data_IF_227840450691
#
_entry.id   IF_227840450691
#
_cell.length_a   1.000
_cell.length_b   1.000
_cell.length_c   1.000
_cell.angle_alpha   90.00
_cell.angle_beta   90.00
_cell.angle_gamma   90.00
#
_symmetry.space_group_name_H-M   'P 1'
#
loop_
_entity.id
_entity.type
_entity.pdbx_description
1 polymer ?
#
# COMPACT_ATOMS: atom_id res chain seq x y z
N UNK A 1 -13.64 -5.82 3.82
CA UNK A 1 -11.73 -5.49 3.51
C UNK A 1 -11.74 -6.74 4.04
N UNK A 2 -11.40 -7.40 2.73
CA UNK A 2 -11.01 -9.24 2.82
C UNK A 2 -9.44 -8.60 3.14
N UNK A 3 -8.76 -9.28 4.19
CA UNK A 3 -7.26 -9.69 4.58
C UNK A 3 -6.67 -9.79 3.37
N UNK A 4 -7.34 -11.10 2.45
CA UNK A 4 -6.68 -11.26 1.76
C UNK A 4 -6.09 -10.41 0.36
N UNK A 5 -6.66 -9.40 0.40
CA UNK A 5 -6.66 -8.38 -1.01
C UNK A 5 -5.45 -7.26 -0.59
N UNK A 6 -4.45 -7.42 0.35
CA UNK A 6 -3.36 -6.87 0.68
C UNK A 6 -2.29 -7.38 -0.39
N UNK A 7 -1.50 -6.21 -1.54
CA UNK A 7 -0.73 -6.47 -2.18
C UNK A 7 0.50 -7.60 -1.50
N UNK A 8 0.92 -8.37 -2.44
CA UNK A 8 2.01 -9.06 -1.32
C UNK A 8 3.47 -8.66 -1.96
N UNK A 9 3.36 -7.38 -1.41
CA UNK A 9 4.95 -6.37 -2.19
C UNK A 9 5.10 -6.46 -0.68
N UNK A 10 6.47 -6.59 -0.27
CA UNK A 10 7.72 -5.89 1.03
C UNK A 10 8.14 -5.16 0.78
N UNK A 11 7.80 -4.25 1.96
CA UNK A 11 8.78 -2.78 2.28
C UNK A 11 9.51 -3.00 3.52
N UNK A 12 10.66 -1.88 3.29
CA UNK A 12 11.75 -2.01 4.33
C UNK A 12 11.49 -0.29 4.92
N UNK A 13 11.30 -0.93 6.77
CA UNK A 13 10.75 -0.07 7.97
C UNK A 13 11.65 1.54 7.69
N UNK A 14 12.94 1.34 6.75
CA UNK A 14 13.86 2.34 7.28
C UNK A 14 13.27 3.53 6.58
N UNK A 15 13.40 4.87 7.24
CA UNK A 15 12.94 5.95 7.04
C UNK A 15 11.47 6.20 7.49
N UNK A 16 10.93 5.38 8.14
CA UNK A 16 9.44 5.23 7.97
C UNK A 16 9.32 5.48 9.99
N UNK A 17 8.47 6.22 10.12
CA UNK A 17 8.14 6.63 11.75
C UNK A 17 7.44 5.99 12.22
N UNK A 18 7.38 5.55 13.16
CA UNK A 18 6.40 4.67 14.19
C UNK A 18 4.97 4.42 13.88
N UNK A 19 4.27 5.73 13.45
CA UNK A 19 2.87 6.18 13.20
C UNK A 19 2.61 5.92 11.53
N UNK A 20 3.41 5.41 10.66
CA UNK A 20 3.65 4.82 9.41
C UNK A 20 3.58 3.22 9.57
N UNK A 21 4.58 2.92 10.92
CA UNK A 21 4.71 1.64 10.55
C UNK A 21 3.51 0.64 11.13
N UNK A 22 2.61 1.66 12.06
CA UNK A 22 1.70 0.98 12.35
C UNK A 22 -0.13 1.36 11.88
N UNK A 23 0.24 2.01 10.93
CA UNK A 23 -0.76 1.88 9.89
C UNK A 23 -1.54 3.47 10.41
N UNK A 24 -1.19 4.11 11.13
CA UNK A 24 -1.51 5.54 11.79
C UNK A 24 -1.23 7.09 11.32
N UNK A 25 -0.05 6.76 9.73
CA UNK A 25 -0.25 7.96 8.77
C UNK A 25 0.20 7.38 8.03
N UNK A 26 -0.03 8.11 7.10
CA UNK A 26 0.68 8.26 5.55
C UNK A 26 2.23 7.36 5.62
N UNK A 27 2.23 6.10 4.75
CA UNK A 27 3.76 5.78 3.82
C UNK A 27 4.18 5.99 3.55
N UNK A 28 3.68 7.10 2.63
CA UNK A 28 4.73 8.40 1.80
C UNK A 28 5.04 9.86 2.62
N UNK A 29 3.72 10.04 3.13
CA UNK A 29 3.93 11.68 3.12
C UNK A 29 3.33 12.02 4.98
N UNK A 30 3.64 11.32 5.35
CA UNK A 30 3.06 10.93 7.46
C UNK A 30 2.11 11.87 7.66
N UNK A 31 1.40 12.13 7.02
CA UNK A 31 -0.51 12.24 7.30
C UNK A 31 -1.15 11.52 7.79
N UNK A 32 -1.87 12.05 9.17
CA UNK A 32 -2.44 11.51 10.10
C UNK A 32 -4.08 11.88 9.81
N UNK A 33 -4.05 12.39 9.09
CA UNK A 33 -5.94 13.00 8.98
C UNK A 33 -5.81 13.30 7.62
N UNK A 34 -6.70 13.12 6.61
CA UNK A 34 -7.84 12.17 7.38
C UNK A 34 -6.87 10.60 7.01
N UNK A 35 -7.28 9.92 8.13
CA UNK A 35 -6.58 8.75 8.55
C UNK A 35 -6.50 7.67 6.74
N UNK A 36 -5.28 7.02 6.21
CA UNK A 36 -4.70 6.34 5.62
C UNK A 36 -5.78 4.92 5.36
N UNK A 37 -6.28 4.86 4.30
CA UNK A 37 -7.09 3.50 4.57
C UNK A 37 -6.86 2.68 3.09
N UNK A 38 -5.93 3.30 2.20
CA UNK A 38 -5.65 2.13 0.79
C UNK A 38 -4.51 1.33 1.60
N UNK A 39 -4.63 -0.05 1.73
CA UNK A 39 -3.03 -0.85 1.69
C UNK A 39 -1.93 -0.75 0.96
N UNK A 40 -1.19 -0.58 0.79
CA UNK A 40 -0.29 -1.18 -0.15
C UNK A 40 0.35 -1.96 -0.48
N UNK A 41 0.70 -2.72 0.58
CA UNK A 41 1.82 -3.91 1.17
C UNK A 41 2.21 -3.75 2.51
N UNK A 42 2.80 -4.94 3.02
CA UNK A 42 3.37 -5.00 4.52
C UNK A 42 4.68 -4.81 4.70
N UNK A 43 5.10 -4.54 5.49
CA UNK A 43 6.46 -4.47 6.07
C UNK A 43 7.08 -6.16 6.18
N UNK A 44 8.33 -6.09 6.21
CA UNK A 44 9.27 -7.07 6.66
C UNK A 44 8.88 -7.98 8.24
N UNK A 45 8.22 -7.62 8.56
CA UNK A 45 8.07 -7.71 10.06
C UNK A 45 6.32 -8.27 10.27
N UNK A 46 5.97 -8.14 8.83
CA UNK A 46 4.16 -8.46 8.73
C UNK A 46 3.11 -7.58 8.71
N UNK A 47 3.19 -6.00 9.48
CA UNK A 47 2.75 -4.75 9.11
C UNK A 47 2.25 -4.36 7.91
N UNK A 48 1.13 -3.86 8.12
CA UNK A 48 0.48 -3.62 6.94
C UNK A 48 0.64 -1.91 6.80
N UNK A 49 1.26 -1.67 5.65
CA UNK A 49 1.46 -0.10 5.28
C UNK A 49 0.03 0.54 4.44
N UNK A 50 -0.33 1.63 4.66
CA UNK A 50 -1.79 2.44 4.64
C UNK A 50 -0.89 3.85 3.78
N UNK A 51 -1.27 3.79 3.14
CA UNK A 51 -1.66 5.49 2.13
C UNK A 51 -2.97 6.46 2.41
N UNK A 52 -2.58 7.79 2.02
CA UNK A 52 -3.86 8.70 1.89
C UNK A 52 -4.39 8.77 0.65
N UNK A 53 -5.61 9.17 0.19
CA UNK A 53 -6.27 9.50 -1.42
C UNK A 53 -5.52 10.07 -1.68
N UNK A 54 -4.36 11.01 -1.10
CA UNK A 54 -4.17 11.72 -2.01
C UNK A 54 -2.74 11.82 -2.83
N UNK A 55 -2.13 10.67 -1.87
CA UNK A 55 -0.76 9.64 -1.82
C UNK A 55 -1.92 8.49 -2.92
N UNK A 56 -2.57 8.22 -3.68
CA UNK A 56 -3.16 7.34 -4.08
C UNK A 56 -2.75 7.36 -5.99
N UNK A 57 -3.05 8.05 -6.56
CA UNK A 57 -2.83 8.22 -8.16
C UNK A 57 -1.05 8.07 -8.34
N UNK A 58 -1.31 6.41 -8.78
CA UNK A 58 -0.37 5.67 -9.11
C UNK A 58 -0.48 4.40 -9.05
N UNK A 59 -1.17 4.04 -8.21
CA UNK A 59 -1.02 2.26 -7.78
C UNK A 59 -2.29 1.14 -9.04
N UNK A 60 -3.01 2.46 -10.09
CA UNK A 60 -3.80 1.91 -10.33
C UNK A 60 -2.96 2.04 -11.86
N UNK A 61 -3.34 0.20 -12.70
CA UNK A 61 -2.54 -0.24 -13.88
C UNK A 61 -1.63 -0.41 -13.80
N UNK A 62 -0.84 -1.69 -12.93
CA UNK A 62 -0.47 -3.03 -14.08
C UNK A 62 -1.62 -3.81 -14.71
N UNK A 63 -2.66 -3.02 -15.66
CA UNK A 63 -3.76 -4.04 -16.55
C UNK A 63 -2.58 -5.31 -16.90
N UNK A 64 -3.13 -6.72 -16.50
CA UNK A 64 -2.65 -7.59 -16.98
C UNK A 64 -2.69 -7.55 -18.74
N UNK A 65 -2.01 -7.47 -19.37
CA UNK A 65 -1.11 -7.02 -20.55
C UNK A 65 -2.85 -7.81 -21.23
N UNK A 66 -2.83 -7.32 -22.80
CA UNK A 66 -3.97 -8.37 -23.35
C UNK A 66 -3.28 -9.55 -23.27
N UNK A 67 -4.36 -10.65 -23.13
CA UNK A 67 -4.77 -11.80 -23.13
C UNK A 67 -3.97 -12.41 -24.31
N UNK A 68 -3.21 -13.18 -24.85
CA UNK A 68 -2.50 -13.39 -26.41
C UNK A 68 -3.88 -15.12 -26.11
N UNK A 69 -4.75 -14.46 -26.83
CA UNK A 69 -5.44 -15.78 -26.83
C UNK A 69 -5.22 -16.58 -28.64
N UNK A 70 -4.92 -18.15 -28.12
CA UNK A 70 -4.10 -19.28 -29.08
C UNK A 70 -5.54 -19.04 -30.06
N UNK A 71 -4.88 -18.47 -31.50
CA UNK A 71 -5.44 -19.11 -32.57
C UNK A 71 -4.34 -19.86 -33.37
#
# INVERSE_FOLDING_TARGET
MDPEQIPDRLFSADGLGRAQRSGGACASCGKRWPRPRLPIGRLVDGAVLYVCDDCTPGWEIIEDGPDPSPT
#
